data_IF_089336455746
#
_entry.id   IF_089336455746
#
_cell.length_a   1.000
_cell.length_b   1.000
_cell.length_c   1.000
_cell.angle_alpha   90.00
_cell.angle_beta   90.00
_cell.angle_gamma   90.00
#
_symmetry.space_group_name_H-M   'P 1'
#
loop_
_entity.id
_entity.type
_entity.pdbx_description
1 polymer ?
#
# COMPACT_ATOMS: atom_id res chain seq x y z
N UNK A 1 24.05 -3.27 -8.00
CA UNK A 1 23.49 -1.77 -7.05
C UNK A 1 22.30 -2.56 -6.58
N UNK A 2 21.84 -3.02 -5.36
CA UNK A 2 20.85 -3.51 -4.87
C UNK A 2 19.84 -2.65 -4.52
N UNK A 3 19.78 -1.37 -4.83
CA UNK A 3 18.64 -0.45 -4.54
C UNK A 3 17.46 -1.23 -4.73
N UNK A 4 16.14 -0.64 -3.95
CA UNK A 4 14.65 -1.20 -4.23
C UNK A 4 14.10 0.68 -4.74
N UNK A 5 13.92 0.77 -5.82
CA UNK A 5 12.90 1.69 -6.21
C UNK A 5 11.10 1.80 -5.97
N UNK A 6 10.72 2.83 -4.93
CA UNK A 6 9.49 2.67 -4.87
C UNK A 6 9.14 3.96 -5.61
N UNK A 7 7.82 4.04 -6.04
CA UNK A 7 6.76 5.15 -6.60
C UNK A 7 5.72 5.38 -5.87
N UNK A 8 6.30 6.56 -5.84
CA UNK A 8 4.75 7.45 -4.87
C UNK A 8 3.83 7.97 -5.69
N UNK A 9 2.73 7.98 -4.37
CA UNK A 9 1.26 9.33 -5.08
C UNK A 9 0.31 8.18 -6.39
N UNK A 10 0.86 6.84 -6.55
CA UNK A 10 -0.22 5.99 -7.76
C UNK A 10 -1.20 6.39 -7.14
N UNK A 11 -1.78 7.30 -8.45
CA UNK A 11 -3.37 7.48 -8.54
C UNK A 11 -4.05 8.93 -8.15
N UNK A 12 -2.93 9.46 -7.72
CA UNK A 12 -3.16 11.01 -7.73
C UNK A 12 -3.29 12.25 -9.12
N UNK A 13 -2.66 11.24 -10.37
CA UNK A 13 -3.01 11.48 -11.87
C UNK A 13 -2.33 11.09 -12.27
N UNK A 14 -2.22 11.58 -13.42
CA UNK A 14 -2.29 10.59 -15.26
C UNK A 14 -1.24 9.66 -14.61
N UNK A 15 -1.70 8.39 -13.88
CA UNK A 15 -1.07 7.36 -14.13
C UNK A 15 -0.77 6.46 -15.21
N UNK A 16 -0.28 6.65 -16.20
CA UNK A 16 0.65 5.76 -17.57
C UNK A 16 0.81 4.32 -16.96
N UNK A 17 -0.15 3.51 -16.78
CA UNK A 17 0.71 1.90 -16.97
C UNK A 17 2.01 1.70 -17.72
N UNK A 18 1.45 2.24 -18.95
CA UNK A 18 3.13 2.24 -19.90
C UNK A 18 4.08 2.82 -19.24
N UNK A 19 4.35 3.74 -18.58
CA UNK A 19 5.54 4.31 -18.24
C UNK A 19 6.23 3.12 -16.99
N UNK A 20 5.04 2.33 -16.40
CA UNK A 20 5.41 1.20 -15.47
C UNK A 20 6.26 0.62 -16.55
N UNK A 21 5.83 -0.07 -17.27
CA UNK A 21 6.73 -1.52 -18.15
C UNK A 21 7.82 -1.53 -18.64
N UNK A 22 8.59 0.22 -18.21
CA UNK A 22 9.72 0.72 -19.06
C UNK A 22 10.79 1.04 -17.81
N UNK A 23 9.98 1.06 -16.39
CA UNK A 23 10.75 1.99 -15.55
C UNK A 23 11.53 0.52 -14.52
N UNK A 24 12.64 0.69 -14.11
CA UNK A 24 12.82 -0.23 -13.29
C UNK A 24 12.30 -0.15 -11.60
N UNK A 25 10.94 -0.15 -11.59
CA UNK A 25 9.98 -0.07 -10.53
C UNK A 25 10.32 -1.89 -9.83
N UNK A 26 10.31 -1.33 -8.44
CA UNK A 26 9.82 -2.46 -7.67
C UNK A 26 8.95 -2.29 -6.62
N UNK A 27 8.34 -1.47 -6.42
CA UNK A 27 7.37 -1.09 -5.29
C UNK A 27 6.62 0.26 -6.07
N UNK A 28 4.76 -0.01 -5.99
CA UNK A 28 4.23 1.50 -6.13
C UNK A 28 3.38 1.29 -4.85
N UNK A 29 3.27 2.80 -4.51
CA UNK A 29 2.90 2.89 -3.45
C UNK A 29 0.73 3.39 -3.85
N UNK A 30 0.17 2.99 -3.66
CA UNK A 30 -1.21 3.65 -3.41
C UNK A 30 -1.76 4.68 -3.09
N UNK A 31 -1.92 6.11 -3.18
CA UNK A 31 -2.10 6.97 -2.26
C UNK A 31 -3.63 6.46 -1.81
N UNK A 32 -3.99 7.08 -0.59
CA UNK A 32 -4.63 7.41 0.26
C UNK A 32 -5.73 7.25 -0.27
N UNK A 33 -6.30 8.61 -1.03
CA UNK A 33 -7.03 9.39 -2.08
C UNK A 33 -7.69 7.97 -3.03
N UNK A 34 -6.81 7.10 -4.00
CA UNK A 34 -7.21 5.90 -4.17
C UNK A 34 -8.08 4.98 -3.41
N UNK A 35 -7.12 4.27 -2.17
CA UNK A 35 -7.66 3.60 -1.49
C UNK A 35 -8.98 4.10 -0.65
N UNK A 36 -9.06 4.88 -0.54
CA UNK A 36 -10.82 6.03 -0.19
C UNK A 36 -11.62 5.44 -1.02
N UNK A 37 -11.49 5.84 -2.39
CA UNK A 37 -12.28 5.90 -3.27
C UNK A 37 -12.87 4.73 -4.25
N UNK A 38 -11.63 2.99 -3.63
CA UNK A 38 -12.40 1.87 -4.05
C UNK A 38 -12.42 1.23 -2.60
N UNK A 39 -12.24 1.65 -1.51
CA UNK A 39 -12.19 0.65 -0.22
C UNK A 39 -13.63 0.19 -0.29
N UNK A 40 -14.95 0.52 -1.02
CA UNK A 40 -16.27 -0.39 -0.62
C UNK A 40 -16.55 -1.60 -1.39
N UNK A 41 -17.74 -2.53 -1.04
CA UNK A 41 -17.86 -3.87 -0.88
C UNK A 41 -17.49 -3.89 -2.17
N UNK A 42 -18.39 -2.85 -3.41
CA UNK A 42 -18.35 -3.38 -4.97
C UNK A 42 -16.89 -3.02 -5.45
N UNK A 43 -16.51 -1.64 -5.18
CA UNK A 43 -15.46 -1.19 -5.95
C UNK A 43 -14.03 -2.05 -5.30
N UNK A 44 -14.21 -2.87 -3.98
CA UNK A 44 -12.81 -3.68 -3.99
C UNK A 44 -12.06 -4.24 -4.64
N UNK A 45 -12.80 -4.70 -5.85
CA UNK A 45 -12.84 -5.75 -6.82
C UNK A 45 -11.85 -5.21 -7.91
N UNK A 46 -12.45 -3.88 -8.14
CA UNK A 46 -11.33 -2.96 -8.62
C UNK A 46 -10.09 -2.65 -8.01
N UNK A 47 -9.86 -2.72 -7.00
CA UNK A 47 -8.51 -2.61 -6.36
C UNK A 47 -7.71 -3.77 -6.61
N UNK A 48 -8.42 -4.85 -6.43
CA UNK A 48 -7.86 -6.22 -6.22
C UNK A 48 -7.13 -6.55 -8.00
N UNK A 49 -8.00 -6.30 -9.22
CA UNK A 49 -7.96 -5.91 -10.24
C UNK A 49 -6.47 -5.58 -10.58
N UNK A 50 -6.78 -4.39 -9.84
CA UNK A 50 -5.75 -3.06 -10.06
C UNK A 50 -3.80 -3.80 -9.37
N UNK A 51 -4.34 -4.29 -8.35
CA UNK A 51 -3.13 -5.04 -7.88
C UNK A 51 -2.12 -6.01 -8.48
N UNK A 52 -3.60 -6.68 -8.72
CA UNK A 52 -3.26 -8.00 -9.89
C UNK A 52 -2.40 -7.78 -10.86
N UNK A 53 -2.63 -6.34 -11.65
CA UNK A 53 -2.03 -6.14 -12.68
C UNK A 53 -0.56 -5.52 -12.42
N UNK A 54 -0.38 -4.70 -11.19
CA UNK A 54 1.29 -4.44 -10.89
C UNK A 54 1.68 -5.46 -10.66
N UNK A 55 1.27 -6.85 -9.95
CA UNK A 55 2.09 -7.73 -9.61
C UNK A 55 2.41 -8.77 -10.73
N UNK A 56 1.72 -8.69 -12.07
CA UNK A 56 1.81 -8.84 -13.50
C UNK A 56 3.25 -8.41 -13.93
N UNK A 57 3.46 -6.86 -13.37
CA UNK A 57 4.69 -6.53 -13.91
C UNK A 57 5.71 -6.71 -13.19
N UNK A 58 5.87 -7.89 -11.95
CA UNK A 58 6.78 -8.15 -11.09
C UNK A 58 7.24 -6.78 -9.77
N UNK A 59 5.98 -6.13 -9.74
CA UNK A 59 5.87 -5.08 -9.01
C UNK A 59 5.26 -5.40 -7.47
N UNK A 60 5.94 -4.81 -6.65
CA UNK A 60 4.82 -5.00 -5.20
C UNK A 60 3.79 -3.76 -4.92
N UNK A 61 2.72 -3.59 -4.11
CA UNK A 61 1.90 -2.72 -3.65
C UNK A 61 1.99 -2.55 -2.08
N UNK A 62 2.35 -0.96 -2.14
CA UNK A 62 1.82 -0.57 -0.41
C UNK A 62 0.69 0.33 -0.55
N UNK A 63 -0.45 -0.32 0.46
CA UNK A 63 -1.53 0.93 0.32
C UNK A 63 -1.14 1.90 1.61
N UNK A 64 -1.49 2.96 0.99
CA UNK A 64 -1.19 4.45 2.58
C UNK A 64 -2.75 4.18 2.89
N UNK A 65 -2.65 5.02 4.03
CA UNK A 65 -4.05 5.44 4.99
C UNK A 65 -4.75 4.50 5.56
N UNK A 66 -4.13 3.62 5.80
CA UNK A 66 -5.00 2.70 6.54
C UNK A 66 -5.10 2.95 8.05
N UNK A 67 -6.29 3.03 8.35
CA UNK A 67 -6.97 3.73 9.78
C UNK A 67 -7.53 2.87 10.50
N UNK A 68 -8.31 2.18 9.79
CA UNK A 68 -9.38 1.39 10.57
C UNK A 68 -8.89 -0.38 10.36
N UNK A 69 -9.50 -1.37 11.38
CA UNK A 69 -8.96 -2.64 11.03
C UNK A 69 -10.26 -3.36 9.79
N UNK A 70 -11.13 -2.56 9.49
CA UNK A 70 -11.57 -3.67 8.05
C UNK A 70 -10.83 -3.13 7.17
N UNK A 71 -10.39 -1.60 7.13
CA UNK A 71 -9.52 -1.26 5.47
C UNK A 71 -8.29 -2.42 5.74
N UNK A 72 -7.55 -2.36 6.60
CA UNK A 72 -6.52 -3.28 6.87
C UNK A 72 -7.10 -4.88 6.01
N UNK A 73 -8.29 -5.60 6.58
CA UNK A 73 -9.00 -6.69 5.97
C UNK A 73 -9.49 -6.64 4.37
N UNK A 74 -9.83 -5.54 4.22
CA UNK A 74 -10.17 -5.43 2.71
C UNK A 74 -9.01 -5.28 1.74
N UNK A 75 -7.71 -4.44 2.32
CA UNK A 75 -6.66 -4.26 1.60
C UNK A 75 -6.07 -5.19 1.57
N UNK A 76 -5.72 -6.47 2.62
CA UNK A 76 -5.07 -7.51 2.40
C UNK A 76 -5.96 -8.64 1.80
N UNK A 77 -7.23 -8.53 1.82
CA UNK A 77 -7.80 -9.65 0.81
C UNK A 77 -7.70 -9.39 -0.59
N UNK A 78 -7.54 -8.06 -1.04
CA UNK A 78 -7.33 -7.22 -2.41
C UNK A 78 -5.84 -7.75 -2.96
N UNK A 79 -4.91 -7.88 -1.95
CA UNK A 79 -3.77 -8.54 -2.61
C UNK A 79 -2.44 -7.51 -2.06
N UNK A 80 -3.05 -6.29 -1.50
CA UNK A 80 -1.63 -5.70 -1.30
C UNK A 80 -0.96 -6.61 -0.47
N UNK A 81 0.91 -5.96 -0.66
CA UNK A 81 1.97 -6.56 -0.21
C UNK A 81 2.21 -6.20 1.05
N UNK A 82 2.10 -4.66 1.59
CA UNK A 82 2.44 -3.80 2.23
C UNK A 82 1.19 -2.78 2.76
N UNK A 83 0.84 -2.59 4.04
CA UNK A 83 -0.16 -1.98 4.62
C UNK A 83 0.79 -0.49 5.18
N UNK A 84 0.30 0.75 5.05
CA UNK A 84 1.06 1.95 5.78
C UNK A 84 -0.66 2.73 6.05
N UNK A 85 -0.41 3.20 7.43
CA UNK A 85 -1.33 4.32 8.00
C UNK A 85 -1.60 4.08 9.57
N UNK A 86 -2.65 5.36 10.23
CA UNK A 86 -2.66 5.39 11.58
C UNK A 86 -3.15 4.34 12.18
N UNK A 87 -3.01 2.93 11.82
CA UNK A 87 -3.70 1.84 12.18
C UNK A 87 -2.40 1.30 13.11
N UNK A 88 -1.59 1.12 12.52
CA UNK A 88 -0.14 0.90 13.16
C UNK A 88 0.39 1.82 13.66
N UNK A 89 1.12 2.79 13.19
CA UNK A 89 1.61 4.50 13.55
C UNK A 89 1.39 5.76 12.79
N UNK A 90 0.83 6.20 13.77
CA UNK A 90 1.31 7.77 13.33
C UNK A 90 2.80 8.26 12.90
N UNK A 91 3.42 8.70 12.20
CA UNK A 91 4.42 9.59 12.12
C UNK A 91 5.03 10.06 13.11
N UNK A 92 5.92 9.73 13.84
CA UNK A 92 6.84 10.15 15.23
C UNK A 92 7.97 10.21 15.49
N UNK A 93 8.46 10.72 16.44
CA UNK A 93 9.80 11.76 16.56
C UNK A 93 10.66 10.38 16.36
N UNK A 94 12.05 10.82 16.22
CA UNK A 94 12.89 9.89 16.19
C UNK A 94 13.76 8.96 17.24
N UNK A 95 13.02 9.71 18.54
CA UNK A 95 13.30 8.81 20.07
C UNK A 95 12.44 8.07 20.39
N UNK A 96 10.85 7.39 19.58
CA UNK A 96 9.97 6.89 19.37
C UNK A 96 10.08 5.87 18.55
N UNK A 97 10.43 5.76 17.67
CA UNK A 97 11.32 4.57 16.79
C UNK A 97 11.35 2.75 17.31
N UNK A 98 12.65 3.64 18.25
CA UNK A 98 12.64 2.04 19.23
C UNK A 98 11.75 1.58 20.11
N UNK A 99 10.53 2.23 20.53
CA UNK A 99 9.61 1.83 21.54
C UNK A 99 8.73 1.21 20.39
N UNK A 100 8.60 1.31 18.93
CA UNK A 100 7.55 0.49 18.07
C UNK A 100 7.96 0.01 17.43
N UNK A 101 9.73 -0.38 17.31
CA UNK A 101 10.54 -1.57 16.35
C UNK A 101 10.47 -2.81 16.24
N UNK A 102 10.40 -3.43 17.02
CA UNK A 102 9.81 -4.85 17.64
C UNK A 102 8.72 -5.05 17.73
N UNK A 103 8.00 -3.97 17.41
CA UNK A 103 6.46 -4.40 17.56
C UNK A 103 5.83 -4.99 16.17
N UNK A 104 5.22 -6.10 16.60
CA UNK A 104 4.44 -7.08 15.44
C UNK A 104 2.81 -6.57 15.71
N UNK A 105 2.34 -5.90 15.08
CA UNK A 105 1.32 -5.41 14.70
C UNK A 105 0.01 -6.66 14.06
N UNK A 106 0.98 -7.25 13.45
CA UNK A 106 -0.57 -8.56 13.16
C UNK A 106 -1.03 -9.03 14.73
N UNK A 107 -0.30 -9.60 15.41
CA UNK A 107 -0.88 -9.97 16.48
C UNK A 107 -1.87 -9.30 17.40
N UNK A 108 -2.01 -7.66 16.89
CA UNK A 108 -3.10 -6.90 17.45
C UNK A 108 -4.39 -6.96 16.12
N UNK A 109 -4.08 -7.12 14.81
CA UNK A 109 -5.32 -7.68 14.09
C UNK A 109 -5.54 -9.15 13.97
N UNK A 110 -5.34 -10.08 14.32
CA UNK A 110 -5.81 -11.24 14.87
C UNK A 110 -7.22 -11.22 15.58
#
# INVERSE_FOLDING_TARGET
MGVIISLDDFGTGYSSLNYLTFMPIDKIKLDKSLKDKFIELESIKIMGRLIALIHGLNMKVVTEGVEEIEEFKRMKRAGSDYLQGYLFSKPIKQEEVEKIFNKNYMDLLS
#
